data_IF_850982436495
#
_entry.id   IF_850982436495
#
_cell.length_a   1.000
_cell.length_b   1.000
_cell.length_c   1.000
_cell.angle_alpha   90.00
_cell.angle_beta   90.00
_cell.angle_gamma   90.00
#
_symmetry.space_group_name_H-M   'P 1'
#
loop_
_entity.id
_entity.type
_entity.pdbx_description
1 polymer ?
#
# COMPACT_ATOMS: atom_id res chain seq x y z
N UNK A 1 -19.24 -31.76 -19.90
CA UNK A 1 -17.77 -31.30 -19.71
C UNK A 1 -17.14 -31.07 -20.55
N UNK A 2 -16.50 -29.31 -20.29
CA UNK A 2 -15.18 -28.54 -20.75
C UNK A 2 -15.09 -27.38 -19.98
N UNK A 3 -13.73 -27.82 -18.92
CA UNK A 3 -13.62 -26.84 -18.27
C UNK A 3 -12.81 -25.68 -19.14
N UNK A 4 -13.75 -24.26 -18.96
CA UNK A 4 -12.75 -23.42 -19.95
C UNK A 4 -11.54 -22.87 -19.70
N UNK A 5 -10.14 -22.83 -19.56
CA UNK A 5 -9.14 -22.52 -19.32
C UNK A 5 -8.69 -21.98 -18.40
N UNK A 6 -7.85 -22.29 -16.95
CA UNK A 6 -7.52 -21.77 -15.72
C UNK A 6 -6.47 -20.72 -16.23
N UNK A 7 -6.77 -19.26 -16.11
CA UNK A 7 -5.91 -18.65 -16.24
C UNK A 7 -4.78 -18.39 -15.79
N UNK A 8 -3.43 -19.00 -15.86
CA UNK A 8 -2.77 -18.93 -14.56
C UNK A 8 -1.99 -17.49 -15.00
N UNK A 9 -1.69 -16.88 -13.49
CA UNK A 9 -1.12 -16.01 -13.30
C UNK A 9 0.46 -16.33 -13.75
N UNK A 10 0.83 -16.18 -14.81
CA UNK A 10 2.30 -15.86 -15.09
C UNK A 10 3.03 -14.81 -14.40
N UNK A 11 4.51 -15.41 -13.87
CA UNK A 11 5.46 -14.66 -13.45
C UNK A 11 6.25 -13.47 -14.65
N UNK A 12 5.63 -12.63 -14.08
CA UNK A 12 5.82 -11.42 -15.27
C UNK A 12 7.61 -11.15 -15.16
N UNK A 13 8.78 -11.22 -16.04
CA UNK A 13 9.81 -10.74 -15.78
C UNK A 13 10.19 -9.31 -16.71
N UNK A 14 10.86 -8.67 -16.69
CA UNK A 14 11.57 -7.99 -17.38
C UNK A 14 13.18 -7.53 -17.45
N UNK A 15 13.72 -6.86 -18.55
CA UNK A 15 15.35 -6.46 -18.04
C UNK A 15 15.47 -4.62 -17.56
N UNK A 16 15.91 -4.98 -16.06
CA UNK A 16 16.21 -3.91 -15.20
C UNK A 16 17.98 -3.14 -16.00
N UNK A 17 18.04 -2.35 -16.29
CA UNK A 17 19.82 -1.66 -15.65
C UNK A 17 19.80 -1.05 -14.47
N UNK A 18 20.95 -1.73 -13.84
CA UNK A 18 21.41 -0.94 -11.96
C UNK A 18 22.74 -0.51 -12.78
N UNK A 19 22.59 0.36 -11.88
CA UNK A 19 23.97 1.36 -11.38
C UNK A 19 24.50 1.87 -10.18
N UNK A 20 25.66 1.57 -10.08
CA UNK A 20 26.33 1.99 -8.77
C UNK A 20 25.77 3.91 -8.69
N UNK A 21 24.74 4.39 -7.30
CA UNK A 21 24.72 5.25 -7.42
C UNK A 21 25.53 6.54 -7.16
N UNK A 22 26.82 6.32 -6.56
CA UNK A 22 28.33 7.16 -6.68
C UNK A 22 29.23 6.84 -7.77
N UNK A 23 29.19 5.74 -8.83
CA UNK A 23 29.86 5.52 -9.76
C UNK A 23 28.80 5.01 -11.30
N UNK A 24 28.15 5.78 -11.71
CA UNK A 24 26.79 5.27 -12.72
C UNK A 24 28.01 5.15 -13.96
N UNK A 25 28.99 4.92 -14.06
CA UNK A 25 30.09 4.17 -14.80
C UNK A 25 29.60 2.88 -14.75
N UNK A 26 29.70 2.40 -13.47
CA UNK A 26 29.14 0.84 -12.83
C UNK A 26 27.95 0.43 -13.25
N UNK A 27 27.42 -0.33 -14.28
CA UNK A 27 26.16 -0.74 -14.36
C UNK A 27 26.40 -2.06 -14.56
N UNK A 28 24.84 -2.49 -14.44
CA UNK A 28 24.62 -3.94 -14.90
C UNK A 28 23.30 -4.30 -14.96
N UNK A 29 23.31 -5.17 -16.50
CA UNK A 29 21.31 -5.45 -16.95
C UNK A 29 21.31 -6.51 -15.88
N UNK A 30 19.80 -6.76 -15.29
CA UNK A 30 19.37 -8.18 -14.64
C UNK A 30 18.65 -8.49 -15.93
N UNK A 31 18.61 -9.27 -16.44
CA UNK A 31 18.29 -10.00 -17.81
C UNK A 31 16.62 -10.19 -17.40
N UNK A 32 16.52 -10.64 -16.05
CA UNK A 32 15.34 -11.26 -15.59
C UNK A 32 15.04 -11.01 -14.55
N UNK A 33 14.35 -9.96 -14.08
CA UNK A 33 14.15 -9.32 -13.22
C UNK A 33 12.61 -9.32 -12.70
N UNK A 34 12.11 -9.86 -11.91
CA UNK A 34 10.80 -10.22 -11.10
C UNK A 34 10.16 -9.09 -11.38
N UNK A 35 8.84 -8.44 -12.73
CA UNK A 35 8.01 -7.49 -12.15
C UNK A 35 7.32 -8.07 -11.08
N UNK A 36 7.34 -7.23 -10.16
CA UNK A 36 6.53 -7.07 -9.14
C UNK A 36 5.54 -6.25 -9.75
N UNK A 37 4.01 -6.87 -9.61
CA UNK A 37 2.91 -6.16 -9.91
C UNK A 37 2.46 -5.21 -8.75
N UNK A 38 3.23 -5.02 -8.04
CA UNK A 38 2.22 -3.68 -6.65
C UNK A 38 3.60 -3.63 -5.74
N UNK A 39 5.02 -3.74 -5.46
CA UNK A 39 5.78 -3.44 -4.48
C UNK A 39 7.19 -2.43 -5.25
N UNK A 40 7.31 -1.74 -4.27
CA UNK A 40 8.31 -0.86 -4.77
C UNK A 40 10.24 -1.64 -4.41
N UNK A 41 9.15 -2.05 -4.13
CA UNK A 41 10.67 -3.18 -3.80
C UNK A 41 10.93 -4.59 -4.73
N UNK A 42 12.27 -4.69 -5.35
CA UNK A 42 12.48 -6.44 -6.11
C UNK A 42 13.79 -6.90 -6.04
N UNK A 43 14.12 -8.03 -5.82
CA UNK A 43 15.46 -8.33 -5.50
C UNK A 43 16.58 -9.02 -6.67
N UNK A 44 17.52 -8.16 -6.39
CA UNK A 44 18.99 -8.33 -7.15
C UNK A 44 19.58 -9.23 -6.45
N UNK A 45 20.25 -10.17 -7.12
CA UNK A 45 21.41 -11.21 -6.74
C UNK A 45 22.67 -10.29 -5.87
N UNK A 46 22.96 -10.55 -4.83
CA UNK A 46 23.71 -10.05 -4.34
C UNK A 46 25.41 -10.13 -4.73
N UNK A 47 25.50 -11.50 -5.79
CA UNK A 47 26.59 -11.31 -6.58
C UNK A 47 26.80 -9.55 -7.55
N UNK A 48 25.62 -9.51 -7.93
CA UNK A 48 25.89 -8.20 -8.97
C UNK A 48 26.13 -7.00 -7.58
N UNK A 49 25.65 -6.94 -6.95
CA UNK A 49 25.25 -5.85 -5.80
C UNK A 49 27.47 -5.54 -5.58
N UNK A 50 28.25 -6.66 -5.38
CA UNK A 50 29.56 -7.08 -5.51
C UNK A 50 29.91 -6.24 -6.42
N UNK A 51 29.56 -6.84 -7.56
CA UNK A 51 30.48 -6.74 -8.90
C UNK A 51 30.13 -4.96 -9.01
N UNK A 52 29.60 -4.14 -8.98
CA UNK A 52 28.57 -3.24 -8.84
C UNK A 52 29.53 -1.82 -7.96
N UNK A 53 30.01 -2.72 -6.86
CA UNK A 53 30.99 -1.97 -6.06
C UNK A 53 29.79 -1.13 -4.46
N UNK A 54 28.22 -1.35 -5.06
CA UNK A 54 27.27 -0.95 -4.01
C UNK A 54 27.63 -1.66 -2.75
N UNK A 55 28.09 -0.26 -1.67
CA UNK A 55 27.92 -0.24 -0.49
C UNK A 55 26.69 -1.39 0.43
N UNK A 56 26.95 -2.16 0.98
CA UNK A 56 25.98 -2.58 1.68
C UNK A 56 25.48 -2.33 3.01
N UNK A 57 24.98 -1.69 3.70
CA UNK A 57 24.51 -1.22 5.15
C UNK A 57 24.00 -2.46 5.37
N UNK A 58 24.43 -2.82 6.63
CA UNK A 58 24.43 -3.77 7.41
C UNK A 58 23.94 -3.39 9.15
N UNK A 59 23.15 -2.75 9.31
CA UNK A 59 22.63 -1.98 10.51
C UNK A 59 22.05 -2.95 11.50
N UNK A 60 22.39 -3.24 12.88
CA UNK A 60 21.60 -4.28 13.89
C UNK A 60 20.90 -2.87 14.36
N UNK A 61 19.56 -3.26 14.19
CA UNK A 61 18.62 -2.09 14.50
C UNK A 61 17.78 -2.69 15.83
N UNK A 62 17.78 -2.18 16.46
CA UNK A 62 17.40 -2.28 17.93
C UNK A 62 16.21 -1.78 17.89
N UNK A 63 14.75 -2.97 18.42
CA UNK A 63 13.69 -2.13 18.65
C UNK A 63 13.10 -3.49 19.84
N UNK A 64 12.62 -1.98 20.04
CA UNK A 64 11.69 -2.57 21.42
C UNK A 64 10.26 -3.17 21.01
N UNK A 65 9.86 -4.90 20.92
CA UNK A 65 8.94 -5.51 20.58
C UNK A 65 7.24 -5.17 21.98
N UNK A 66 6.20 -5.42 21.04
CA UNK A 66 5.43 -4.93 22.31
C UNK A 66 4.97 -5.69 23.04
N UNK A 67 5.85 -6.75 23.18
CA UNK A 67 5.88 -6.97 24.68
C UNK A 67 6.62 -6.47 25.81
N UNK A 68 7.43 -5.28 25.01
CA UNK A 68 8.87 -5.01 26.02
C UNK A 68 10.22 -5.63 25.86
N UNK A 69 9.87 -6.93 25.20
CA UNK A 69 11.17 -7.20 25.30
C UNK A 69 12.02 -6.43 23.80
N UNK A 70 13.01 -6.27 23.94
CA UNK A 70 14.12 -5.32 23.33
C UNK A 70 14.80 -6.83 22.03
N UNK A 71 14.68 -6.57 21.31
CA UNK A 71 15.31 -7.94 20.16
C UNK A 71 16.56 -6.86 19.17
N UNK A 72 17.08 -7.42 18.84
CA UNK A 72 18.53 -6.42 17.75
C UNK A 72 18.11 -7.39 16.40
N UNK A 73 17.78 -6.96 15.08
CA UNK A 73 17.53 -7.29 13.50
C UNK A 73 18.67 -6.34 12.70
N UNK A 74 19.78 -7.43 12.07
CA UNK A 74 20.42 -6.82 11.28
C UNK A 74 19.27 -6.75 10.14
N UNK A 75 19.39 -5.67 9.72
CA UNK A 75 18.82 -5.19 8.72
C UNK A 75 19.69 -4.84 7.44
N UNK A 76 19.92 -5.44 6.44
CA UNK A 76 20.65 -4.96 5.20
C UNK A 76 19.87 -4.23 3.96
N UNK A 77 20.37 -3.02 3.50
CA UNK A 77 19.92 -2.45 2.55
C UNK A 77 20.94 -2.32 1.65
N UNK A 78 20.95 -1.63 0.18
CA UNK A 78 21.44 -1.14 -0.81
C UNK A 78 20.72 0.00 -1.69
N UNK A 79 21.50 0.70 -1.67
CA UNK A 79 20.37 2.40 -2.86
C UNK A 79 21.78 2.36 -4.12
N UNK A 80 20.16 2.21 -4.93
CA UNK A 80 20.55 2.12 -6.65
C UNK A 80 19.95 2.97 -7.28
N UNK A 81 20.40 2.83 -8.54
CA UNK A 81 19.56 3.72 -9.31
C UNK A 81 19.48 2.67 -10.57
N UNK A 82 18.02 3.01 -10.66
CA UNK A 82 17.16 1.09 -11.76
C UNK A 82 17.20 2.63 -13.08
N UNK A 83 17.07 2.40 -14.11
CA UNK A 83 17.03 2.50 -15.37
C UNK A 83 15.84 1.52 -16.13
N UNK A 84 14.52 1.09 -16.25
CA UNK A 84 14.02 0.34 -16.64
C UNK A 84 13.58 0.69 -17.94
N UNK A 85 14.24 -0.34 -19.21
CA UNK A 85 14.11 -0.18 -20.81
C UNK A 85 12.05 -0.67 -20.82
N UNK A 86 11.45 0.40 -21.36
CA UNK A 86 10.20 -0.07 -22.00
C UNK A 86 9.88 -0.83 -22.55
N UNK A 87 9.41 -2.30 -22.56
CA UNK A 87 9.48 -2.77 -23.34
C UNK A 87 7.57 -2.76 -23.51
N UNK A 88 7.20 -2.67 -24.71
CA UNK A 88 5.86 -2.22 -24.74
C UNK A 88 5.15 -3.74 -24.77
N UNK A 89 4.74 -4.20 -24.01
CA UNK A 89 3.68 -5.33 -23.61
C UNK A 89 2.40 -4.56 -23.78
N UNK A 90 1.15 -5.06 -24.47
CA UNK A 90 0.08 -4.97 -24.08
C UNK A 90 -0.15 -5.79 -22.86
N UNK A 91 -0.35 -5.01 -21.58
CA UNK A 91 -1.33 -5.50 -20.62
C UNK A 91 -2.78 -5.20 -21.20
N UNK A 92 -3.09 -6.62 -22.02
CA UNK A 92 -4.93 -6.90 -22.71
C UNK A 92 -5.94 -6.66 -21.23
N UNK A 93 -5.79 -5.46 -20.06
CA UNK A 93 -6.47 -5.48 -19.31
C UNK A 93 -7.99 -6.39 -19.75
N UNK A 94 -8.27 -6.86 -19.06
CA UNK A 94 -9.54 -7.31 -19.08
C UNK A 94 -10.60 -6.30 -18.93
N UNK A 95 -11.47 -6.19 -19.25
CA UNK A 95 -12.74 -5.11 -19.20
C UNK A 95 -13.10 -5.39 -17.20
N UNK A 96 -12.99 -4.60 -16.60
CA UNK A 96 -13.67 -4.83 -15.81
C UNK A 96 -14.71 -4.20 -16.02
N UNK A 97 -15.90 -5.33 -15.22
CA UNK A 97 -17.31 -4.98 -15.46
C UNK A 97 -17.10 -4.03 -14.52
N UNK A 98 -18.27 -2.60 -14.60
CA UNK A 98 -18.18 -1.77 -14.20
C UNK A 98 -17.80 -1.17 -12.71
N UNK A 99 -17.57 -0.10 -12.06
CA UNK A 99 -17.25 -0.32 -10.18
C UNK A 99 -18.04 -1.07 -9.67
N UNK A 100 -18.33 -1.77 -8.94
CA UNK A 100 -19.05 -2.48 -7.64
C UNK A 100 -18.60 -1.31 -6.80
N UNK A 101 -20.18 -1.03 -6.09
CA UNK A 101 -20.30 0.11 -5.78
C UNK A 101 -21.01 -0.55 -4.19
N UNK A 102 -20.26 -0.81 -3.36
CA UNK A 102 -20.57 -0.82 -1.79
C UNK A 102 -21.23 0.32 -0.94
N UNK A 103 -21.92 0.15 -0.12
CA UNK A 103 -22.87 1.10 0.69
C UNK A 103 -22.27 1.67 1.42
N UNK A 104 -21.98 2.87 2.27
CA UNK A 104 -21.66 2.86 3.10
C UNK A 104 -22.11 3.30 4.84
N UNK A 105 -21.38 2.58 5.48
CA UNK A 105 -22.03 2.38 6.77
C UNK A 105 -21.01 3.01 7.74
N UNK A 106 -21.84 3.29 9.04
CA UNK A 106 -20.72 4.32 10.27
C UNK A 106 -20.76 3.18 11.47
N UNK A 107 -19.57 2.98 12.04
CA UNK A 107 -19.67 1.96 13.32
C UNK A 107 -19.47 3.16 14.44
N UNK A 108 -19.80 3.55 15.27
CA UNK A 108 -19.84 4.67 16.40
C UNK A 108 -18.99 3.38 17.67
N UNK A 109 -18.08 3.90 17.43
CA UNK A 109 -17.40 3.41 18.60
C UNK A 109 -16.91 4.25 19.59
N UNK A 110 -16.33 3.91 21.04
CA UNK A 110 -16.20 5.39 22.18
C UNK A 110 -15.31 6.21 21.58
N UNK A 111 -15.72 7.04 21.44
CA UNK A 111 -15.49 8.26 20.95
C UNK A 111 -14.67 8.55 19.75
N UNK A 112 -15.36 8.13 18.89
CA UNK A 112 -15.25 8.02 17.50
C UNK A 112 -16.07 7.64 16.45
N UNK A 113 -16.31 7.86 15.54
CA UNK A 113 -17.25 7.14 14.33
C UNK A 113 -16.33 7.11 12.93
N UNK A 114 -16.60 5.67 12.94
CA UNK A 114 -15.64 4.99 11.84
C UNK A 114 -16.60 4.93 10.50
N UNK A 115 -16.34 5.29 9.49
CA UNK A 115 -16.90 5.22 7.93
C UNK A 115 -16.43 4.28 7.13
N UNK A 116 -17.28 3.32 7.30
CA UNK A 116 -16.77 1.51 6.39
C UNK A 116 -17.44 1.25 5.20
N UNK A 117 -17.01 0.87 4.68
CA UNK A 117 -17.87 -0.21 3.11
C UNK A 117 -17.45 -1.91 3.66
N UNK A 118 -18.46 -2.68 3.08
CA UNK A 118 -18.68 -3.81 3.47
C UNK A 118 -19.49 -4.47 2.69
N UNK A 119 -19.06 -5.34 1.96
CA UNK A 119 -19.36 -5.94 0.95
C UNK A 119 -20.67 -7.61 1.45
N UNK A 120 -20.35 -7.27 2.98
CA UNK A 120 -21.40 -8.86 3.76
C UNK A 120 -21.00 -10.10 3.13
N UNK A 121 -21.43 -10.97 3.34
CA UNK A 121 -21.19 -12.69 2.96
C UNK A 121 -20.74 -13.24 4.15
N UNK A 122 -20.59 -14.51 3.63
CA UNK A 122 -19.65 -15.05 4.90
C UNK A 122 -18.84 -15.99 4.65
N UNK A 123 -17.76 -15.23 3.69
CA UNK A 123 -16.46 -15.77 2.92
C UNK A 123 -15.74 -14.82 4.38
N UNK A 124 -13.98 -15.23 3.94
CA UNK A 124 -13.20 -14.68 4.88
C UNK A 124 -13.02 -13.40 4.85
N UNK A 125 -12.78 -12.15 5.31
CA UNK A 125 -12.98 -11.16 5.15
C UNK A 125 -11.11 -10.62 4.46
N UNK A 126 -11.13 -9.69 3.82
CA UNK A 126 -10.53 -9.01 3.51
C UNK A 126 -10.23 -7.78 3.93
N UNK A 127 -9.35 -6.95 4.47
CA UNK A 127 -9.70 -5.85 5.29
C UNK A 127 -8.94 -4.54 4.39
N UNK A 128 -9.16 -3.25 3.79
CA UNK A 128 -8.55 -2.46 2.98
C UNK A 128 -8.07 -0.98 3.97
N UNK A 129 -6.88 -0.75 3.69
CA UNK A 129 -6.71 0.59 4.43
C UNK A 129 -5.81 1.51 3.18
N UNK A 130 -6.39 2.18 2.93
CA UNK A 130 -6.15 3.38 1.98
C UNK A 130 -4.93 4.02 2.53
N UNK A 131 -4.55 4.84 0.61
CA UNK A 131 -3.14 5.34 1.16
C UNK A 131 -3.11 6.97 2.33
N UNK A 132 -2.69 7.66 1.88
CA UNK A 132 -2.33 9.04 2.59
C UNK A 132 -3.33 10.33 2.17
N UNK A 133 -3.57 9.80 0.70
CA UNK A 133 -4.92 10.32 0.30
C UNK A 133 -6.01 9.17 0.28
N UNK A 134 -6.61 10.00 -0.28
CA UNK A 134 -8.38 9.04 -0.56
C UNK A 134 -9.07 9.01 0.96
N UNK A 135 -9.88 7.99 0.25
CA UNK A 135 -10.69 7.06 1.44
C UNK A 135 -11.03 5.94 0.96
N UNK A 136 -11.67 5.11 2.12
CA UNK A 136 -12.28 3.73 1.60
C UNK A 136 -12.75 3.86 0.29
N UNK A 137 -13.34 4.76 -0.68
CA UNK A 137 -13.55 4.59 -1.99
C UNK A 137 -12.94 3.86 -3.04
N UNK A 138 -11.82 4.24 -2.52
CA UNK A 138 -10.76 4.20 -3.50
C UNK A 138 -10.26 2.58 -4.19
N UNK A 139 -11.46 1.74 -3.48
CA UNK A 139 -10.90 0.53 -3.43
C UNK A 139 -12.02 -0.33 -4.20
N UNK A 140 -12.86 0.58 -5.13
CA UNK A 140 -14.31 -0.31 -5.94
C UNK A 140 -13.88 -1.06 -7.26
N UNK A 141 -12.30 -0.79 -7.48
CA UNK A 141 -12.00 -1.69 -8.45
C UNK A 141 -11.65 -3.24 -8.00
N UNK A 142 -11.30 -3.10 -6.79
CA UNK A 142 -10.96 -4.49 -6.15
C UNK A 142 -12.26 -5.65 -5.68
N UNK A 143 -13.48 -4.96 -5.33
CA UNK A 143 -14.50 -5.53 -5.00
C UNK A 143 -15.06 -6.59 -5.38
N UNK A 144 -15.20 -6.78 -6.90
CA UNK A 144 -15.87 -7.72 -7.62
C UNK A 144 -14.63 -9.08 -8.03
N UNK A 145 -13.42 -8.95 -7.79
CA UNK A 145 -12.23 -9.58 -8.15
C UNK A 145 -12.13 -10.44 -6.33
N UNK A 146 -12.18 -9.68 -5.69
CA UNK A 146 -12.49 -10.56 -3.80
C UNK A 146 -13.96 -11.12 -3.92
N UNK A 147 -14.63 -10.72 -3.95
CA UNK A 147 -16.34 -11.41 -3.97
C UNK A 147 -16.04 -12.40 -5.08
N UNK A 148 -15.47 -12.82 -6.20
CA UNK A 148 -15.70 -13.68 -7.12
C UNK A 148 -14.28 -14.70 -6.46
N UNK A 149 -13.87 -14.23 -5.60
CA UNK A 149 -12.33 -15.21 -5.02
C UNK A 149 -13.59 -15.68 -3.84
N UNK A 150 -14.46 -15.63 -3.37
CA UNK A 150 -15.14 -15.90 -2.22
C UNK A 150 -15.02 -15.49 -1.17
N UNK A 151 -14.15 -14.02 -1.00
CA UNK A 151 -14.20 -13.54 0.41
C UNK A 151 -14.76 -12.19 0.77
N UNK A 152 -14.74 -12.02 1.49
CA UNK A 152 -15.56 -10.59 2.05
C UNK A 152 -15.25 -9.54 1.86
N UNK A 153 -15.15 -8.45 1.12
CA UNK A 153 -14.71 -7.31 0.89
C UNK A 153 -14.82 -6.21 2.47
N UNK A 154 -13.92 -5.86 2.59
CA UNK A 154 -14.12 -4.83 3.86
C UNK A 154 -12.93 -3.07 3.84
N UNK A 155 -13.26 -2.05 3.88
CA UNK A 155 -12.67 -0.86 3.48
C UNK A 155 -13.23 -0.01 4.31
N UNK A 156 -12.28 0.93 5.17
CA UNK A 156 -12.76 1.99 5.84
C UNK A 156 -11.88 3.31 5.73
N UNK A 157 -12.70 4.00 6.25
CA UNK A 157 -12.25 5.90 5.96
C UNK A 157 -11.21 5.98 7.62
N UNK A 158 -9.83 5.86 7.47
CA UNK A 158 -9.49 6.35 8.40
C UNK A 158 -9.50 7.53 9.41
N UNK A 159 -9.20 7.93 10.53
CA UNK A 159 -9.25 9.29 11.03
C UNK A 159 -8.91 10.48 10.54
N UNK A 160 -9.65 11.44 9.93
CA UNK A 160 -8.87 12.76 9.44
C UNK A 160 -8.93 12.11 7.82
N UNK A 161 -9.53 11.27 7.77
CA UNK A 161 -9.61 11.30 5.86
C UNK A 161 -11.04 10.85 5.96
N UNK A 162 -11.88 11.14 4.70
CA UNK A 162 -13.51 11.00 4.07
C UNK A 162 -14.13 11.31 5.16
N UNK A 163 -15.16 10.66 6.24
CA UNK A 163 -15.94 11.16 6.85
C UNK A 163 -15.56 10.33 8.38
N UNK A 164 -15.01 9.95 8.29
CA UNK A 164 -14.72 9.23 9.55
C UNK A 164 -14.09 10.61 10.68
N UNK A 165 -14.84 11.03 11.63
CA UNK A 165 -14.40 11.72 12.83
C UNK A 165 -13.87 11.33 14.46
N UNK A 166 -13.09 11.64 15.23
CA UNK A 166 -12.38 12.00 16.38
C UNK A 166 -13.80 12.76 17.20
N UNK A 167 -14.15 12.38 18.33
CA UNK A 167 -14.73 13.46 19.30
C UNK A 167 -13.10 13.99 19.83
N UNK A 168 -13.24 15.75 19.91
CA UNK A 168 -12.26 16.36 20.23
C UNK A 168 -12.00 16.17 21.94
N UNK A 169 -12.84 15.70 22.01
CA UNK A 169 -12.52 15.44 23.94
C UNK A 169 -12.09 13.61 24.35
N UNK A 170 -12.05 12.93 23.09
CA UNK A 170 -11.58 11.40 22.99
C UNK A 170 -10.21 11.58 23.43
N UNK A 171 -9.93 10.71 23.71
CA UNK A 171 -8.39 10.16 23.40
C UNK A 171 -7.76 9.93 22.21
N UNK A 172 -6.90 10.54 21.42
CA UNK A 172 -7.04 9.81 19.91
C UNK A 172 -6.61 8.41 19.48
N UNK A 173 -6.01 7.91 20.84
CA UNK A 173 -5.54 6.54 20.38
C UNK A 173 -4.51 6.21 19.23
N UNK A 174 -4.38 4.78 18.64
CA UNK A 174 -3.55 4.55 17.37
C UNK A 174 -4.48 4.27 16.53
N UNK A 175 -4.07 4.36 14.98
CA UNK A 175 -4.72 4.26 13.89
C UNK A 175 -5.30 2.28 13.87
N UNK A 176 -4.34 1.97 14.69
CA UNK A 176 -4.59 0.49 14.80
C UNK A 176 -5.55 -0.26 16.15
N UNK A 177 -5.64 0.92 16.84
CA UNK A 177 -6.74 0.58 17.66
C UNK A 177 -8.61 0.96 16.57
N UNK A 178 -8.00 2.10 16.19
CA UNK A 178 -9.22 2.23 15.35
C UNK A 178 -9.84 1.09 14.68
N UNK A 179 -8.79 0.28 14.16
CA UNK A 179 -9.40 -1.19 12.71
C UNK A 179 -9.91 -2.07 13.90
N UNK A 180 -9.01 -2.02 14.90
CA UNK A 180 -9.50 -2.89 16.25
C UNK A 180 -10.69 -2.84 16.61
N UNK A 181 -11.17 -1.96 16.97
CA UNK A 181 -12.49 -1.51 17.27
C UNK A 181 -13.29 -1.56 16.12
N UNK A 182 -13.05 -1.31 15.22
CA UNK A 182 -13.88 -1.58 13.80
C UNK A 182 -14.10 -3.27 13.79
N UNK A 183 -12.87 -3.94 13.64
CA UNK A 183 -13.03 -5.71 13.64
C UNK A 183 -14.07 -5.93 14.97
N UNK A 184 -13.73 -5.31 15.94
CA UNK A 184 -14.76 -5.77 17.46
C UNK A 184 -16.32 -5.55 17.28
N UNK A 185 -16.56 -4.43 16.36
CA UNK A 185 -17.46 -4.06 16.28
C UNK A 185 -18.39 -5.03 15.13
N UNK A 186 -17.87 -5.06 14.11
CA UNK A 186 -18.05 -5.88 12.96
C UNK A 186 -18.07 -7.44 13.14
N UNK A 187 -17.56 -7.33 14.64
CA UNK A 187 -17.37 -9.37 15.08
C UNK A 187 -16.62 -9.61 13.77
N UNK A 188 -15.63 -9.44 13.11
CA UNK A 188 -14.38 -9.76 12.67
C UNK A 188 -13.71 -10.20 13.79
N UNK A 189 -13.19 -11.56 13.83
CA UNK A 189 -12.18 -12.25 14.67
C UNK A 189 -10.55 -12.24 14.12
N UNK A 190 -11.18 -12.87 12.72
CA UNK A 190 -9.61 -13.16 12.20
C UNK A 190 -9.96 -13.25 10.74
N UNK A 191 -9.05 -12.10 10.25
CA UNK A 191 -9.05 -11.29 8.45
C UNK A 191 -7.60 -11.52 7.80
N UNK A 192 -7.73 -11.25 6.45
CA UNK A 192 -6.51 -10.89 5.65
C UNK A 192 -6.45 -8.75 6.09
N UNK A 193 -5.58 -8.64 5.83
CA UNK A 193 -5.04 -6.50 6.05
C UNK A 193 -4.41 -6.75 4.57
N UNK A 194 -4.53 -5.57 3.93
CA UNK A 194 -4.46 -5.09 3.12
C UNK A 194 -4.25 -3.63 2.88
N UNK A 195 -2.66 -3.02 3.29
CA UNK A 195 -2.14 -1.97 2.82
C UNK A 195 -1.37 -1.36 1.76
N UNK A 196 -2.11 0.01 1.51
CA UNK A 196 -0.87 0.46 0.67
C UNK A 196 -0.69 2.03 1.50
N UNK A 197 0.98 2.36 0.88
CA UNK A 197 1.28 3.60 1.18
C UNK A 197 1.39 3.77 2.49
N UNK A 198 0.38 4.98 3.26
CA UNK A 198 0.41 5.49 4.38
C UNK A 198 -0.41 4.33 5.28
N UNK A 199 -1.20 3.75 4.66
CA UNK A 199 -2.34 2.64 4.97
C UNK A 199 -1.37 0.96 5.41
N UNK A 200 -0.27 0.87 4.80
CA UNK A 200 1.00 0.07 4.67
C UNK A 200 1.80 0.08 6.17
N UNK A 201 1.82 1.30 7.00
CA UNK A 201 2.60 1.91 7.75
C UNK A 201 1.65 1.31 8.84
N UNK A 202 0.22 1.87 8.97
CA UNK A 202 -0.90 1.27 10.16
C UNK A 202 -1.00 -0.26 10.10
N UNK A 203 -1.25 -1.11 8.60
CA UNK A 203 -1.05 -2.38 8.45
C UNK A 203 -0.07 -3.25 9.18
N UNK A 204 1.28 -2.37 9.23
CA UNK A 204 2.51 -2.82 9.86
C UNK A 204 2.47 -2.64 11.57
N UNK A 205 2.14 -1.68 11.85
CA UNK A 205 2.03 -1.32 13.39
C UNK A 205 0.84 -2.38 13.98
N UNK A 206 -0.72 -2.41 13.23
CA UNK A 206 -1.57 -3.93 13.64
C UNK A 206 -0.60 -4.76 13.34
N UNK A 207 -0.09 -5.20 12.46
CA UNK A 207 0.64 -6.63 12.48
C UNK A 207 1.29 -6.98 13.74
N UNK A 208 1.56 -5.72 14.63
CA UNK A 208 2.77 -5.93 16.05
C UNK A 208 2.00 -6.06 16.62
N UNK A 209 0.62 -5.44 16.91
CA UNK A 209 0.10 -5.25 18.37
C UNK A 209 -1.26 -6.25 18.47
N UNK A 210 -1.47 -6.65 16.96
CA UNK A 210 -2.73 -8.00 17.14
C UNK A 210 -2.19 -8.54 16.09
N UNK A 211 -0.87 -9.40 15.96
CA UNK A 211 -0.67 -10.51 15.22
C UNK A 211 -2.09 -12.24 15.36
N UNK A 212 -2.09 -12.24 16.24
CA UNK A 212 -3.26 -13.25 16.33
C UNK A 212 -4.47 -12.98 15.66
N UNK A 213 -4.92 -11.88 15.53
CA UNK A 213 -5.95 -11.18 14.32
C UNK A 213 -5.75 -11.47 13.01
N UNK A 214 -4.48 -11.48 12.58
CA UNK A 214 -4.20 -11.61 11.19
C UNK A 214 -4.07 -13.01 10.58
N UNK A 215 -4.71 -13.37 9.69
CA UNK A 215 -4.20 -14.69 8.48
C UNK A 215 -3.36 -14.32 7.33
N UNK A 216 -3.18 -13.08 7.00
CA UNK A 216 -2.21 -12.80 5.37
C UNK A 216 -1.96 -11.16 5.86
N UNK A 217 -0.58 -10.67 5.92
CA UNK A 217 -0.67 -8.82 6.06
C UNK A 217 -0.15 -9.36 4.35
N UNK A 218 -0.43 -8.01 3.64
CA UNK A 218 -0.34 -7.26 2.26
C UNK A 218 0.51 -5.80 2.67
N UNK A 219 1.42 -5.50 2.30
CA UNK A 219 2.17 -4.13 1.98
C UNK A 219 2.28 -3.70 1.17
N UNK A 220 1.42 -2.87 -0.14
CA UNK A 220 2.07 -2.37 -1.27
C UNK A 220 2.28 -0.90 -0.96
N UNK A 221 3.26 -0.41 -2.01
CA UNK A 221 3.59 0.72 -2.18
C UNK A 221 3.76 1.56 -0.99
N UNK A 222 4.48 1.18 -0.19
CA UNK A 222 4.73 2.06 1.42
C UNK A 222 6.04 1.64 1.84
N UNK A 223 6.57 2.98 2.69
CA UNK A 223 7.96 2.94 3.11
C UNK A 223 8.01 1.87 4.84
N UNK A 224 6.72 2.24 5.07
CA UNK A 224 6.43 0.85 6.32
C UNK A 224 6.65 1.72 7.60
N UNK A 225 6.37 3.11 7.74
CA UNK A 225 6.86 3.44 8.88
C UNK A 225 8.56 3.70 9.57
N UNK A 226 9.27 3.77 8.34
CA UNK A 226 10.78 3.72 8.64
C UNK A 226 11.00 5.02 9.47
N UNK A 227 11.65 5.15 10.50
CA UNK A 227 12.48 6.48 11.18
C UNK A 227 13.98 6.99 11.08
N UNK A 228 14.27 6.16 10.23
CA UNK A 228 15.91 5.72 10.08
C UNK A 228 16.14 7.75 9.91
N UNK A 229 16.68 8.41 10.51
CA UNK A 229 17.40 9.78 10.05
C UNK A 229 17.75 9.78 8.70
N UNK A 230 18.80 8.67 8.34
CA UNK A 230 19.19 9.03 6.87
C UNK A 230 18.15 8.91 5.96
N UNK A 231 17.20 7.89 5.92
CA UNK A 231 16.42 7.85 5.07
C UNK A 231 15.33 8.37 5.28
N UNK A 232 14.92 9.38 6.34
CA UNK A 232 13.70 10.35 6.32
C UNK A 232 14.59 12.21 5.48
N UNK A 233 15.91 12.06 5.66
CA UNK A 233 16.62 13.16 5.17
C UNK A 233 16.75 12.81 3.65
N UNK A 234 17.06 11.51 3.39
CA UNK A 234 17.00 11.56 1.55
C UNK A 234 15.20 11.56 1.19
N UNK A 235 14.32 10.97 2.11
CA UNK A 235 12.93 11.55 1.88
C UNK A 235 12.89 12.61 1.28
N UNK A 236 12.90 13.68 2.69
CA UNK A 236 12.85 15.35 2.48
C UNK A 236 13.58 16.16 1.34
N UNK A 237 14.88 15.46 0.53
CA UNK A 237 15.50 15.52 -0.25
C UNK A 237 14.43 15.73 -1.62
N UNK A 238 14.02 14.22 -1.68
CA UNK A 238 13.30 13.72 -3.29
C UNK A 238 12.24 14.68 -2.89
N UNK A 239 11.35 15.50 -2.41
CA UNK A 239 10.32 16.11 -1.92
C UNK A 239 10.45 17.37 -0.76
N UNK A 240 10.86 17.75 -1.21
CA UNK A 240 10.69 18.98 -0.39
C UNK A 240 9.67 19.71 -0.29
N UNK A 241 9.85 19.92 0.94
CA UNK A 241 8.62 20.89 1.53
C UNK A 241 8.84 22.07 1.08
N UNK A 242 8.20 23.36 1.31
CA UNK A 242 6.27 22.95 0.78
C UNK A 242 6.58 23.05 -1.02
N UNK A 243 7.36 22.99 -1.62
CA UNK A 243 6.84 22.52 -2.97
C UNK A 243 6.35 21.34 -3.57
N UNK A 244 6.90 20.53 -3.10
CA UNK A 244 6.17 18.88 -3.10
C UNK A 244 4.62 19.24 -2.19
N UNK A 245 4.71 19.46 -1.24
CA UNK A 245 3.16 19.48 -0.65
C UNK A 245 2.31 20.56 -0.93
N UNK A 246 2.40 21.45 -1.88
CA UNK A 246 1.56 22.52 -2.99
C UNK A 246 1.41 21.46 -4.13
N UNK A 247 1.99 20.29 -4.24
CA UNK A 247 1.46 20.14 -5.82
C UNK A 247 0.19 19.46 -5.91
N UNK A 248 -0.75 19.46 -6.75
CA UNK A 248 -1.90 18.86 -7.30
C UNK A 248 -1.65 17.59 -6.56
N UNK A 249 -2.70 16.89 -5.68
CA UNK A 249 -2.88 15.26 -5.27
C UNK A 249 -2.30 14.45 -5.96
N UNK A 250 -2.86 14.58 -7.57
CA UNK A 250 -2.41 13.79 -8.93
C UNK A 250 -0.68 13.96 -9.13
N UNK A 251 -0.04 14.70 -8.60
CA UNK A 251 0.92 14.56 -8.92
C UNK A 251 1.69 13.93 -8.16
N UNK A 252 1.68 14.07 -7.06
CA UNK A 252 2.36 13.84 -5.67
C UNK A 252 1.78 12.09 -5.72
N UNK A 253 0.89 11.45 -6.20
CA UNK A 253 0.20 10.23 -5.83
C UNK A 253 0.12 9.04 -7.11
N UNK A 254 -0.03 10.00 -8.50
CA UNK A 254 0.18 9.73 -9.83
C UNK A 254 0.99 9.49 -10.38
N UNK A 255 1.98 8.82 -10.96
CA UNK A 255 2.82 8.04 -12.06
C UNK A 255 2.76 9.39 -13.25
N UNK A 256 3.60 9.83 -13.50
CA UNK A 256 3.63 10.32 -14.87
C UNK A 256 3.17 9.84 -16.30
N UNK A 257 3.46 8.60 -15.84
CA UNK A 257 3.54 7.41 -17.27
C UNK A 257 1.92 6.93 -16.71
N UNK A 258 1.49 6.90 -16.33
CA UNK A 258 -0.17 6.42 -15.31
C UNK A 258 -1.00 7.26 -16.33
N UNK A 259 -0.56 8.82 -15.86
CA UNK A 259 -1.41 10.18 -16.03
C UNK A 259 -1.48 10.17 -17.53
N UNK A 260 0.04 10.36 -18.10
CA UNK A 260 -0.40 10.01 -19.72
C UNK A 260 -1.05 8.98 -20.72
N UNK A 261 -0.87 7.57 -19.97
CA UNK A 261 -1.40 6.54 -20.90
C UNK A 261 -2.47 6.21 -20.01
N UNK A 262 -2.98 6.76 -19.30
CA UNK A 262 -5.05 6.36 -18.75
C UNK A 262 -5.48 7.87 -18.00
N UNK A 263 -5.88 8.27 -19.18
CA UNK A 263 -6.38 10.21 -18.67
C UNK A 263 -8.18 9.56 -17.88
N UNK A 264 -8.53 8.78 -18.61
CA UNK A 264 -9.52 8.76 -17.95
C UNK A 264 -9.73 7.87 -16.58
N UNK A 265 -8.36 7.18 -16.13
CA UNK A 265 -8.32 6.60 -14.89
C UNK A 265 -7.76 7.60 -13.95
N UNK A 266 -7.53 8.50 -14.29
CA UNK A 266 -6.89 9.61 -13.66
C UNK A 266 -7.93 10.90 -13.45
N UNK A 267 -8.91 11.24 -14.54
CA UNK A 267 -9.52 11.77 -14.07
C UNK A 267 -11.02 11.22 -13.12
N UNK A 268 -10.93 9.81 -13.12
CA UNK A 268 -11.66 8.51 -12.08
C UNK A 268 -10.72 9.26 -10.64
N UNK A 269 -9.37 8.97 -10.50
CA UNK A 269 -9.02 8.98 -9.66
C UNK A 269 -9.58 10.77 -8.51
N UNK A 270 -9.22 11.51 -9.27
CA UNK A 270 -9.01 13.20 -9.24
C UNK A 270 -10.57 13.02 -8.87
N UNK A 271 -11.82 12.53 -8.90
CA UNK A 271 -12.73 12.59 -8.61
C UNK A 271 -12.95 11.89 -7.13
N UNK A 272 -12.42 10.57 -6.66
CA UNK A 272 -12.46 9.94 -5.51
C UNK A 272 -11.73 10.50 -4.92
N UNK A 273 -10.60 10.96 -5.40
CA UNK A 273 -9.99 12.50 -4.36
C UNK A 273 -10.49 13.30 -3.74
N UNK A 274 -11.45 13.92 -4.58
CA UNK A 274 -12.23 15.13 -4.06
C UNK A 274 -13.60 14.76 -3.23
N UNK A 275 -14.06 13.67 -3.66
CA UNK A 275 -15.33 12.87 -2.87
C UNK A 275 -14.60 12.49 -1.42
N UNK A 276 -13.37 12.08 -1.37
CA UNK A 276 -12.48 11.85 0.20
C UNK A 276 -12.48 12.58 1.06
N UNK A 277 -12.29 14.09 0.43
CA UNK A 277 -12.16 15.33 1.28
C UNK A 277 -13.76 15.96 1.44
N UNK A 278 -14.54 15.43 0.69
CA UNK A 278 -16.19 16.03 1.36
C UNK A 278 -16.76 15.68 2.06
N UNK A 279 -16.55 16.87 3.13
CA UNK A 279 -17.28 16.87 4.29
C UNK A 279 -19.07 16.97 3.79
N UNK A 280 -19.97 16.07 4.20
CA UNK A 280 -21.34 16.50 3.69
C UNK A 280 -21.54 17.57 3.71
N UNK A 281 -22.70 18.56 2.98
CA UNK A 281 -22.70 19.83 3.00
C UNK A 281 -23.62 20.25 4.12
#
# INVERSE_FOLDING_TARGET
>A
MEYGEALHMGTVHTRCSIANPNRRTKSAAIPKILVDTGRGYTWVPAPTIERLSIGREKKDVRFVMANGVMITRSVGFAIMVAALGVVSGRVEGQSSTGPDVVAEAVAHLPGREIVFRDAGGSGVPIVFLHAGTGSSIVWQHQIAAVRAAGYRFVAYDRLGSGRSVLDPRAEPGSAADDLQGLMDHLKIERFHLVGTAAGGIVALDYALSFPQRLRCLVVANSIGGVQDDDYLAMGRRMRPSPQFDSMPAEFRELGPSYRAANPAGTARWMELEHESHATTP
#
